data_IF_036948129298
#
_entry.id   IF_036948129298
#
_cell.length_a   1.000
_cell.length_b   1.000
_cell.length_c   1.000
_cell.angle_alpha   90.00
_cell.angle_beta   90.00
_cell.angle_gamma   90.00
#
_symmetry.space_group_name_H-M   'P 1'
#
loop_
_entity.id
_entity.type
_entity.pdbx_description
1 polymer ?
#
# COMPACT_ATOMS: atom_id res chain seq x y z
N UNK A 1 -19.20 0.19 1.22
CA UNK A 1 -18.07 0.78 1.04
C UNK A 1 -17.16 -0.23 2.21
N UNK A 2 -16.31 -0.81 2.46
CA UNK A 2 -15.91 -1.59 3.57
C UNK A 2 -14.29 -0.19 3.87
N UNK A 3 -14.31 0.27 4.79
CA UNK A 3 -12.89 1.11 5.33
C UNK A 3 -12.32 -0.08 6.77
N UNK A 4 -11.05 0.14 6.26
CA UNK A 4 -10.21 0.11 7.71
C UNK A 4 -9.35 1.47 7.53
N UNK A 5 -9.56 1.73 8.96
CA UNK A 5 -8.27 2.35 9.79
C UNK A 5 -7.60 1.98 10.26
N UNK A 6 -6.41 3.16 10.76
CA UNK A 6 -5.30 2.36 11.33
C UNK A 6 -5.26 1.92 12.45
N UNK A 7 -6.56 2.20 13.21
CA UNK A 7 -6.74 1.48 14.43
C UNK A 7 -7.24 -0.10 14.26
N UNK A 8 -8.05 -0.14 13.11
CA UNK A 8 -7.90 -1.66 12.64
C UNK A 8 -6.92 -2.16 12.48
N UNK A 9 -6.09 -1.58 11.53
CA UNK A 9 -4.77 -2.49 11.22
C UNK A 9 -4.39 -2.71 12.46
N UNK A 10 -3.98 -1.86 13.43
CA UNK A 10 -3.34 -2.05 14.58
C UNK A 10 -3.96 -3.12 15.25
N UNK A 11 -4.81 -3.37 15.45
CA UNK A 11 -6.39 -4.20 16.18
C UNK A 11 -5.69 -5.59 15.47
N UNK A 12 -5.48 -6.03 14.51
CA UNK A 12 -5.11 -6.93 13.92
C UNK A 12 -3.50 -7.52 13.95
N UNK A 13 -2.63 -6.66 13.90
CA UNK A 13 -1.11 -6.53 14.21
C UNK A 13 -1.28 -7.28 15.74
N UNK A 14 -1.89 -6.03 16.63
CA UNK A 14 -2.25 -6.48 17.74
C UNK A 14 -2.89 -8.06 18.14
N UNK A 15 -3.86 -8.71 17.79
CA UNK A 15 -4.36 -9.71 17.70
C UNK A 15 -3.25 -11.12 17.17
N UNK A 16 -2.78 -10.80 16.12
CA UNK A 16 -1.75 -12.00 15.30
C UNK A 16 -0.52 -12.01 15.92
N UNK A 17 -0.38 -10.74 16.76
CA UNK A 17 1.54 -10.82 16.14
C UNK A 17 1.90 -10.04 15.19
N UNK A 18 3.30 -9.08 15.42
CA UNK A 18 3.81 -8.16 13.40
C UNK A 18 4.36 -10.09 13.02
N UNK A 19 5.10 -10.44 13.60
CA UNK A 19 6.00 -12.10 13.01
C UNK A 19 4.67 -12.88 12.01
N UNK A 20 3.70 -13.28 12.71
CA UNK A 20 2.56 -14.21 12.02
C UNK A 20 2.04 -13.24 11.01
N UNK A 21 1.98 -11.65 11.06
CA UNK A 21 1.36 -10.72 9.95
C UNK A 21 2.05 -10.73 8.98
N UNK A 22 3.69 -10.77 9.45
CA UNK A 22 5.08 -10.82 8.20
C UNK A 22 4.73 -12.33 7.64
N UNK A 23 4.87 -13.40 8.10
CA UNK A 23 4.78 -14.36 7.50
C UNK A 23 4.00 -14.30 6.66
N UNK A 24 2.96 -14.43 6.67
CA UNK A 24 1.58 -14.13 6.11
C UNK A 24 1.67 -13.24 4.80
N UNK A 25 2.12 -12.26 4.84
CA UNK A 25 2.42 -10.97 4.12
C UNK A 25 3.65 -11.64 2.90
N UNK A 26 4.65 -12.30 3.15
CA UNK A 26 5.04 -12.24 2.75
C UNK A 26 5.06 -13.74 1.97
N UNK A 27 4.24 -14.98 2.66
CA UNK A 27 3.63 -16.00 1.80
C UNK A 27 2.20 -15.56 0.49
N UNK A 28 1.63 -14.52 1.31
CA UNK A 28 1.18 -14.10 -0.22
C UNK A 28 2.02 -13.11 -0.85
N UNK A 29 2.95 -12.45 -0.70
CA UNK A 29 3.58 -11.90 -1.94
C UNK A 29 4.14 -12.53 -2.56
N UNK A 30 5.21 -13.62 -2.41
CA UNK A 30 5.51 -14.55 -3.25
C UNK A 30 4.55 -15.54 -3.87
N UNK A 31 3.34 -15.66 -3.75
CA UNK A 31 2.13 -16.08 -4.53
C UNK A 31 1.74 -15.24 -5.40
N UNK A 32 1.77 -14.13 -4.99
CA UNK A 32 1.37 -12.99 -6.36
C UNK A 32 2.04 -12.49 -7.09
N UNK A 33 3.75 -12.34 -6.70
CA UNK A 33 4.67 -13.28 -8.50
C UNK A 33 4.86 -14.12 -8.74
N UNK A 34 4.51 -15.41 -8.52
CA UNK A 34 4.03 -16.34 -8.95
C UNK A 34 3.01 -16.80 -9.95
N UNK A 35 1.89 -16.01 -9.28
CA UNK A 35 0.72 -15.81 -10.42
C UNK A 35 0.84 -14.85 -10.91
N UNK A 36 1.15 -13.74 -10.93
CA UNK A 36 1.63 -12.67 -11.90
C UNK A 36 1.77 -12.50 -13.58
N UNK A 37 0.16 -12.82 -14.55
CA UNK A 37 -0.09 -12.64 -15.80
C UNK A 37 -0.22 -11.11 -16.31
N UNK A 38 0.75 -10.60 -17.16
CA UNK A 38 0.24 -9.80 -17.06
C UNK A 38 -0.29 -9.56 -18.65
N UNK A 39 -1.20 -11.09 -19.18
CA UNK A 39 -2.13 -10.78 -20.46
C UNK A 39 -3.26 -9.97 -18.99
N UNK A 40 -3.50 -10.75 -17.90
CA UNK A 40 -4.63 -10.20 -17.40
C UNK A 40 -4.12 -8.83 -15.60
N UNK A 41 -3.12 -8.80 -15.73
CA UNK A 41 -2.84 -7.50 -14.93
C UNK A 41 -1.79 -6.73 -15.45
N UNK A 42 -2.66 -5.24 -15.14
CA UNK A 42 -2.17 -3.76 -16.00
C UNK A 42 -1.41 -3.21 -14.93
N UNK A 43 -0.08 -3.25 -14.92
CA UNK A 43 0.46 -1.96 -14.10
C UNK A 43 0.84 -0.71 -14.47
N UNK A 44 0.30 0.15 -14.11
CA UNK A 44 1.14 2.00 -14.64
C UNK A 44 2.23 2.13 -14.02
N UNK A 45 3.61 3.30 -14.76
CA UNK A 45 4.07 3.70 -14.18
C UNK A 45 3.60 4.31 -12.67
N UNK A 46 4.22 4.20 -11.27
CA UNK A 46 3.86 5.02 -10.39
C UNK A 46 4.07 7.04 -11.31
N UNK A 47 3.22 7.32 -10.90
CA UNK A 47 3.33 8.83 -11.23
C UNK A 47 2.56 9.82 -10.04
N UNK A 48 3.14 11.57 -10.19
CA UNK A 48 2.91 12.16 -8.87
C UNK A 48 3.31 13.60 -9.31
N UNK A 49 3.52 13.97 -8.08
CA UNK A 49 3.32 15.48 -7.69
C UNK A 49 5.29 14.98 -7.09
N UNK A 50 6.40 16.25 -7.78
CA UNK A 50 7.39 16.06 -7.16
C UNK A 50 7.47 17.61 -6.49
N UNK A 51 7.53 17.98 -5.49
CA UNK A 51 7.75 19.49 -4.48
C UNK A 51 8.60 19.60 -3.19
N UNK A 52 8.50 19.96 -2.23
CA UNK A 52 9.37 20.10 -1.42
C UNK A 52 9.51 18.63 -0.53
N UNK A 53 9.08 17.69 -1.44
CA UNK A 53 8.46 15.80 -1.12
C UNK A 53 7.79 15.45 -2.25
N UNK A 54 7.24 14.59 -1.98
CA UNK A 54 6.67 13.85 -2.90
C UNK A 54 4.85 13.23 -2.73
N UNK A 55 4.07 12.91 -3.43
CA UNK A 55 2.83 12.90 -3.40
C UNK A 55 2.76 11.78 -4.79
N UNK A 56 2.68 10.32 -4.61
CA UNK A 56 2.36 9.74 -5.83
C UNK A 56 1.39 8.78 -5.61
N UNK A 57 0.65 8.20 -6.58
CA UNK A 57 -0.18 6.59 -6.88
C UNK A 57 0.39 5.61 -7.72
N UNK A 58 0.12 4.66 -7.09
CA UNK A 58 0.68 3.15 -7.57
C UNK A 58 -0.70 2.75 -8.05
N UNK A 59 -1.01 2.28 -9.12
CA UNK A 59 -2.33 2.03 -9.74
C UNK A 59 -1.55 0.16 -10.29
N UNK A 60 -2.62 -0.54 -9.79
CA UNK A 60 -2.72 -2.09 -10.28
C UNK A 60 -4.34 -2.44 -10.69
N UNK A 61 -4.07 -3.16 -12.44
CA UNK A 61 -5.43 -3.39 -12.47
C UNK A 61 -5.44 -5.13 -12.91
N UNK A 62 -6.12 -5.48 -12.14
CA UNK A 62 -6.62 -7.36 -12.36
C UNK A 62 -7.95 -7.36 -13.04
N UNK A 63 -7.54 -8.10 -14.19
CA UNK A 63 -8.84 -8.21 -15.17
C UNK A 63 -9.60 -8.76 -14.45
N UNK A 64 -11.14 -8.77 -14.36
CA UNK A 64 -12.14 -8.97 -14.07
C UNK A 64 -12.39 -9.80 -11.99
N UNK A 65 -11.07 -8.81 -11.61
CA UNK A 65 -11.33 -8.82 -10.17
C UNK A 65 -11.00 -7.53 -9.58
N UNK A 66 -10.19 -6.59 -9.74
CA UNK A 66 -9.84 -5.68 -8.95
C UNK A 66 -9.06 -4.40 -9.31
N UNK A 67 -9.12 -3.18 -9.45
CA UNK A 67 -8.52 -2.35 -9.21
C UNK A 67 -7.57 -1.77 -8.17
N UNK A 68 -6.90 -1.66 -7.34
CA UNK A 68 -5.96 -1.51 -6.74
C UNK A 68 -4.93 -0.20 -6.31
N UNK A 69 -5.44 0.92 -5.76
CA UNK A 69 -4.89 2.40 -6.12
C UNK A 69 -3.68 2.64 -4.72
N UNK A 70 -2.48 2.46 -4.49
CA UNK A 70 -1.99 3.42 -3.25
C UNK A 70 -1.55 4.31 -3.16
N UNK A 71 -2.44 5.46 -2.83
CA UNK A 71 -1.60 7.02 -3.12
C UNK A 71 -0.45 7.26 -1.29
N UNK A 72 0.46 7.45 -1.71
CA UNK A 72 1.45 7.81 -0.78
C UNK A 72 2.07 8.87 -1.02
N UNK A 73 2.62 9.48 0.43
CA UNK A 73 3.61 10.84 0.37
C UNK A 73 4.85 10.64 1.12
N UNK A 74 5.76 10.96 0.57
CA UNK A 74 6.77 11.06 1.31
C UNK A 74 7.92 12.57 1.23
N UNK A 75 7.93 12.92 2.98
CA UNK A 75 8.28 14.25 3.05
C UNK A 75 9.39 13.69 4.35
N UNK A 76 10.65 13.90 4.04
CA UNK A 76 11.88 13.30 4.62
C UNK A 76 12.11 14.58 6.10
N UNK A 77 11.50 15.71 5.70
CA UNK A 77 11.97 16.48 7.19
C UNK A 77 10.24 16.70 8.34
N UNK A 78 9.12 15.62 7.71
CA UNK A 78 8.13 15.33 7.92
C UNK A 78 8.07 15.09 9.47
N UNK A 79 9.48 14.24 10.48
CA UNK A 79 9.38 13.21 11.89
C UNK A 79 9.82 14.95 12.57
N UNK A 80 10.65 15.95 12.05
CA UNK A 80 11.08 16.65 12.93
C UNK A 80 10.44 18.19 12.81
N UNK A 81 9.95 18.54 11.81
CA UNK A 81 8.93 19.82 11.82
C UNK A 81 7.35 19.39 11.86
N UNK A 82 7.28 18.02 12.32
CA UNK A 82 5.62 18.02 11.54
C UNK A 82 5.36 16.95 12.82
N UNK A 83 6.17 16.25 13.54
CA UNK A 83 5.64 15.32 14.45
C UNK A 83 4.93 13.93 14.03
N UNK A 84 4.92 14.09 12.56
CA UNK A 84 4.45 12.58 11.79
C UNK A 84 5.20 12.12 10.52
N UNK A 85 5.14 11.11 10.62
CA UNK A 85 6.19 9.79 9.91
C UNK A 85 6.65 10.50 8.70
N UNK A 86 7.50 10.38 7.98
CA UNK A 86 7.86 10.45 6.59
C UNK A 86 7.37 9.63 5.24
N UNK A 87 6.89 8.91 5.97
CA UNK A 87 6.19 8.25 4.69
C UNK A 87 4.18 8.10 5.13
N UNK A 88 3.44 8.38 4.29
CA UNK A 88 1.96 8.28 4.62
C UNK A 88 1.11 7.52 3.60
N UNK A 89 0.68 6.94 3.53
CA UNK A 89 -0.01 6.02 2.71
C UNK A 89 -1.68 5.30 3.12
N UNK A 90 -2.39 5.22 1.85
CA UNK A 90 -3.46 4.97 2.00
C UNK A 90 -3.96 3.74 0.58
N UNK A 91 -4.61 2.79 0.87
CA UNK A 91 -4.97 2.18 -0.42
C UNK A 91 -6.40 2.06 -0.59
N UNK A 92 -6.88 2.42 -1.94
CA UNK A 92 -8.38 1.75 -2.27
C UNK A 92 -8.33 0.49 -3.01
N UNK A 93 -9.56 0.01 -2.75
CA UNK A 93 -9.85 -0.96 -3.77
C UNK A 93 -10.78 -1.33 -4.36
N UNK A 94 -11.53 -1.39 -5.49
CA UNK A 94 -12.70 -1.13 -6.30
C UNK A 94 -12.75 -2.56 -7.47
#
# INVERSE_FOLDING_TARGET
>A
MYLLTGSDVRAVISRFGPHRVMDALIGALEQGFRDLDPATTTQHPRAGFDAAGLVEWMPVHRAGRDVVVKIVSYFADNPDRRSIPTVQAHLSRH
#
